data_IF_314647351893
#
_entry.id   IF_314647351893
#
_cell.length_a   1.000
_cell.length_b   1.000
_cell.length_c   1.000
_cell.angle_alpha   90.00
_cell.angle_beta   90.00
_cell.angle_gamma   90.00
#
_symmetry.space_group_name_H-M   'P 1'
#
loop_
_entity.id
_entity.type
_entity.pdbx_description
1 polymer ?
#
# COMPACT_ATOMS: atom_id res chain seq x y z
N UNK A 1 -23.04 -30.16 0.24
CA UNK A 1 -23.39 -30.52 -0.94
C UNK A 1 -23.17 -29.06 -1.87
N UNK A 2 -22.90 -28.90 -2.51
CA UNK A 2 -22.74 -27.58 -3.32
C UNK A 2 -23.21 -27.40 -4.03
N UNK A 3 -24.62 -26.74 -4.50
CA UNK A 3 -25.16 -26.19 -5.59
C UNK A 3 -24.86 -25.80 -6.72
N UNK A 4 -24.44 -26.53 -7.37
CA UNK A 4 -24.20 -25.81 -9.31
C UNK A 4 -25.14 -25.00 -9.52
N UNK A 5 -24.91 -23.54 -10.03
CA UNK A 5 -25.76 -22.87 -10.61
C UNK A 5 -24.97 -22.55 -11.43
N UNK A 6 -25.36 -23.03 -12.86
CA UNK A 6 -24.53 -22.54 -13.85
C UNK A 6 -25.29 -21.13 -14.43
N UNK A 7 -24.43 -19.66 -14.34
CA UNK A 7 -24.93 -18.54 -14.81
C UNK A 7 -23.75 -18.15 -15.78
N UNK A 8 -24.41 -18.45 -17.22
CA UNK A 8 -23.61 -17.78 -18.23
C UNK A 8 -23.88 -16.43 -18.64
N UNK A 9 -23.24 -15.51 -17.99
CA UNK A 9 -23.66 -14.31 -18.34
C UNK A 9 -22.09 -13.49 -18.97
N UNK A 10 -22.22 -13.38 -19.76
CA UNK A 10 -20.29 -12.63 -20.14
C UNK A 10 -20.81 -11.10 -19.00
N UNK A 11 -20.29 -11.23 -18.25
CA UNK A 11 -19.91 -10.19 -17.39
C UNK A 11 -19.14 -9.12 -17.38
N UNK A 12 -19.31 -8.47 -18.12
CA UNK A 12 -17.87 -6.86 -18.55
C UNK A 12 -17.05 -6.97 -17.56
N UNK A 13 -15.81 -7.27 -17.30
CA UNK A 13 -14.96 -6.90 -16.79
C UNK A 13 -15.08 -5.74 -16.10
N UNK A 14 -15.47 -5.44 -14.78
CA UNK A 14 -15.40 -4.15 -13.99
C UNK A 14 -14.17 -3.33 -13.94
N UNK A 15 -13.82 -2.44 -14.85
CA UNK A 15 -12.22 -2.24 -14.34
C UNK A 15 -12.42 -1.35 -12.65
N UNK A 16 -11.44 -1.46 -11.98
CA UNK A 16 -11.16 -1.52 -11.10
C UNK A 16 -11.16 1.02 -10.86
N UNK A 17 -11.60 1.18 -10.02
CA UNK A 17 -11.26 2.93 -10.06
C UNK A 17 -9.65 3.28 -10.72
N UNK A 18 -8.94 2.42 -10.39
CA UNK A 18 -7.19 2.85 -10.86
C UNK A 18 -7.05 2.51 -11.66
N UNK A 19 -8.06 1.55 -12.60
CA UNK A 19 -7.83 0.99 -13.59
C UNK A 19 -8.83 2.10 -15.05
N UNK A 20 -9.63 2.36 -14.70
CA UNK A 20 -10.39 3.32 -15.23
C UNK A 20 -9.63 4.91 -14.93
N UNK A 21 -8.81 5.30 -14.39
CA UNK A 21 -7.74 6.03 -14.13
C UNK A 21 -6.38 6.31 -14.56
N UNK A 22 -6.19 5.18 -15.36
CA UNK A 22 -5.43 5.26 -16.39
C UNK A 22 -4.94 6.14 -17.53
N UNK A 23 -4.39 7.10 -18.12
CA UNK A 23 -4.16 8.07 -18.83
C UNK A 23 -4.23 6.90 -20.24
N UNK A 24 -4.71 6.79 -21.00
CA UNK A 24 -4.26 6.40 -22.77
C UNK A 24 -3.07 7.30 -23.55
N UNK A 25 -2.37 7.89 -23.14
CA UNK A 25 -1.75 8.89 -24.00
C UNK A 25 -0.68 8.99 -23.09
N UNK A 26 -0.04 8.17 -21.65
CA UNK A 26 1.24 8.11 -21.06
C UNK A 26 2.39 8.84 -21.70
N UNK A 27 2.62 7.73 -22.98
CA UNK A 27 4.14 7.86 -23.64
C UNK A 27 4.40 9.18 -24.46
N UNK A 28 3.59 9.61 -24.80
CA UNK A 28 2.90 10.39 -25.71
C UNK A 28 3.62 11.77 -24.49
N UNK A 29 2.67 11.89 -23.45
CA UNK A 29 2.66 13.16 -22.96
C UNK A 29 4.24 13.03 -21.65
N UNK A 30 4.71 12.06 -21.23
CA UNK A 30 6.02 11.56 -21.16
C UNK A 30 7.04 12.40 -22.60
N UNK A 31 6.76 11.79 -23.25
CA UNK A 31 7.66 12.39 -24.46
C UNK A 31 8.04 14.26 -24.61
N UNK A 32 6.83 14.56 -24.29
CA UNK A 32 6.60 15.95 -24.47
C UNK A 32 7.10 16.93 -22.89
N UNK A 33 7.02 16.03 -22.06
CA UNK A 33 7.26 16.73 -20.57
C UNK A 33 8.76 16.55 -20.49
N UNK A 34 9.55 14.98 -21.29
CA UNK A 34 11.02 15.41 -20.87
C UNK A 34 11.80 16.09 -21.77
N UNK A 35 10.91 16.73 -23.16
CA UNK A 35 11.55 17.60 -23.92
C UNK A 35 11.79 19.22 -23.13
N UNK A 36 10.09 19.33 -22.61
CA UNK A 36 10.26 20.42 -22.24
C UNK A 36 9.59 19.77 -20.70
N UNK A 37 10.77 20.34 -19.47
CA UNK A 37 10.04 19.92 -17.56
C UNK A 37 8.89 21.05 -17.37
N UNK A 38 8.49 22.24 -17.82
CA UNK A 38 7.94 23.07 -17.90
C UNK A 38 6.41 22.54 -18.47
N UNK A 39 6.18 21.77 -19.43
CA UNK A 39 5.02 21.30 -19.76
C UNK A 39 3.99 20.83 -18.77
N UNK A 40 2.84 20.72 -19.00
CA UNK A 40 1.84 20.39 -17.96
C UNK A 40 1.13 19.46 -18.48
N UNK A 41 1.54 17.67 -18.67
CA UNK A 41 0.94 16.84 -19.15
C UNK A 41 -0.81 16.90 -19.41
N UNK A 42 -1.21 16.65 -20.48
CA UNK A 42 -2.49 16.80 -20.72
C UNK A 42 -3.01 15.08 -21.11
N UNK A 43 -4.07 14.56 -19.52
CA UNK A 43 -4.19 13.26 -19.75
C UNK A 43 -5.63 12.95 -20.56
N UNK A 44 -5.60 12.00 -21.15
CA UNK A 44 -6.99 11.47 -21.77
C UNK A 44 -7.45 10.45 -21.33
N UNK A 45 -8.47 10.26 -21.24
CA UNK A 45 -9.27 8.88 -19.90
C UNK A 45 -10.08 7.98 -21.25
N UNK A 46 -10.31 6.89 -20.87
CA UNK A 46 -11.38 6.09 -21.28
C UNK A 46 -12.72 6.72 -21.67
N UNK A 47 -12.83 7.66 -20.16
CA UNK A 47 -14.19 7.40 -19.93
C UNK A 47 -13.91 9.42 -18.76
N UNK A 48 -14.42 10.24 -19.16
CA UNK A 48 -14.53 11.51 -18.15
C UNK A 48 -14.26 10.89 -16.45
N UNK A 49 -13.57 11.46 -15.75
CA UNK A 49 -13.32 11.11 -14.36
C UNK A 49 -13.83 11.88 -13.36
N UNK A 50 -14.49 11.98 -13.08
CA UNK A 50 -15.43 12.30 -11.72
C UNK A 50 -14.71 13.22 -10.80
N UNK A 51 -14.60 14.46 -10.75
CA UNK A 51 -13.58 15.25 -9.51
C UNK A 51 -13.86 14.73 -8.21
N UNK A 52 -14.98 14.20 -8.09
CA UNK A 52 -15.37 13.33 -6.55
C UNK A 52 -14.74 11.97 -6.41
N UNK A 53 -14.46 11.77 -7.57
CA UNK A 53 -13.67 10.39 -7.56
C UNK A 53 -11.93 10.28 -7.12
N UNK A 54 -11.57 11.56 -7.09
CA UNK A 54 -10.50 11.94 -6.90
C UNK A 54 -9.90 12.18 -5.33
N UNK A 55 -11.66 12.59 -4.49
CA UNK A 55 -11.17 12.78 -2.94
C UNK A 55 -12.00 11.29 -2.50
N UNK A 56 -12.29 10.14 -3.17
CA UNK A 56 -12.78 9.11 -2.53
C UNK A 56 -12.52 8.02 -1.43
N UNK A 57 -10.97 8.27 -1.41
CA UNK A 57 -10.25 8.48 -0.27
C UNK A 57 -9.93 9.45 1.29
N UNK A 58 -10.79 10.06 1.36
CA UNK A 58 -10.74 11.56 2.01
C UNK A 58 -10.38 12.66 1.51
N UNK A 59 -10.25 14.17 1.85
CA UNK A 59 -9.71 14.75 1.76
C UNK A 59 -8.44 15.39 1.45
N UNK A 60 -7.67 16.28 1.39
CA UNK A 60 -6.21 16.35 1.82
C UNK A 60 -6.02 16.40 2.98
N UNK A 61 -5.06 15.70 3.49
CA UNK A 61 -4.86 15.77 5.36
C UNK A 61 -3.62 16.24 5.80
N UNK A 62 -3.20 16.94 6.38
CA UNK A 62 -1.66 17.52 6.89
C UNK A 62 -1.28 17.77 7.91
N UNK A 63 -1.99 16.75 8.95
CA UNK A 63 -1.83 16.44 10.16
C UNK A 63 -0.83 15.62 10.43
N UNK A 64 -0.14 15.13 9.41
CA UNK A 64 0.88 14.40 9.54
C UNK A 64 2.14 14.94 8.69
N UNK A 65 2.02 15.94 8.50
CA UNK A 65 2.72 16.86 7.00
C UNK A 65 4.53 17.22 8.23
N UNK A 66 4.60 17.44 9.71
CA UNK A 66 5.58 17.50 10.25
C UNK A 66 6.56 15.98 10.28
N UNK A 67 5.87 14.93 10.80
CA UNK A 67 6.08 13.84 10.88
C UNK A 67 6.92 13.31 9.37
N UNK A 68 5.89 13.47 8.02
CA UNK A 68 6.36 12.95 6.85
C UNK A 68 7.65 13.49 6.86
N UNK A 69 7.80 14.95 6.81
CA UNK A 69 9.10 15.63 6.75
C UNK A 69 10.01 15.12 7.46
N UNK A 70 10.02 14.66 8.67
CA UNK A 70 10.90 14.28 9.67
C UNK A 70 11.90 13.01 8.96
N UNK A 71 11.13 11.85 8.95
CA UNK A 71 11.04 10.89 8.15
C UNK A 71 11.67 10.88 6.84
N UNK A 72 11.44 11.60 5.58
CA UNK A 72 12.32 12.09 4.80
C UNK A 72 13.31 12.55 4.91
N UNK A 73 13.57 13.88 5.81
CA UNK A 73 15.07 14.41 6.41
C UNK A 73 15.64 13.60 7.05
N UNK A 74 15.71 12.37 7.85
CA UNK A 74 16.30 11.21 8.52
C UNK A 74 16.88 10.25 6.96
N UNK A 75 15.96 9.83 6.21
CA UNK A 75 16.52 9.32 5.43
C UNK A 75 17.58 9.71 4.12
N UNK A 76 17.57 11.17 4.35
CA UNK A 76 18.49 11.94 3.44
C UNK A 76 19.93 12.14 4.24
N UNK A 77 19.74 12.38 5.75
CA UNK A 77 20.59 12.55 6.27
C UNK A 77 21.57 11.67 6.51
N UNK A 78 20.94 10.53 7.02
CA UNK A 78 21.56 8.78 6.54
C UNK A 78 22.80 8.42 5.11
N UNK A 79 21.83 8.57 4.35
CA UNK A 79 22.30 8.06 3.11
C UNK A 79 22.34 8.87 2.16
N UNK A 80 22.46 10.19 2.40
CA UNK A 80 22.29 11.56 1.42
C UNK A 80 21.09 11.66 0.35
N UNK A 81 21.13 10.30 -0.22
CA UNK A 81 20.06 10.42 -1.20
C UNK A 81 19.39 8.90 -1.36
N UNK A 82 17.95 9.16 -2.29
CA UNK A 82 17.13 8.29 -2.10
C UNK A 82 17.92 7.16 -3.04
N UNK A 83 18.75 7.12 -3.87
CA UNK A 83 19.30 6.36 -4.73
C UNK A 83 20.61 5.48 -3.97
N UNK A 84 20.88 6.31 -2.65
CA UNK A 84 22.34 5.59 -1.67
C UNK A 84 21.25 4.32 -0.66
N UNK A 85 19.81 5.43 -0.27
CA UNK A 85 19.38 4.58 0.66
C UNK A 85 18.50 3.36 0.04
N UNK A 86 17.79 3.36 -1.27
CA UNK A 86 17.66 2.08 -2.37
C UNK A 86 18.52 1.06 -2.18
N UNK A 87 19.96 1.33 -2.90
CA UNK A 87 20.95 0.67 -2.80
C UNK A 87 21.18 -0.15 -1.77
N UNK A 88 20.90 0.66 -0.58
CA UNK A 88 20.94 -0.04 1.27
C UNK A 88 20.21 -1.35 1.15
N UNK A 89 19.21 -1.31 0.30
CA UNK A 89 18.22 -2.84 0.64
C UNK A 89 18.29 -3.82 -0.21
N UNK A 90 20.01 -4.17 -0.87
CA UNK A 90 21.03 -4.65 -1.76
C UNK A 90 20.51 -4.93 -3.28
N UNK A 91 20.91 -5.81 -4.06
CA UNK A 91 20.80 -5.43 -5.35
C UNK A 91 19.13 -6.02 -6.25
N UNK A 92 18.50 -5.61 -7.28
CA UNK A 92 17.63 -5.72 -7.74
C UNK A 92 18.04 -7.18 -8.31
N UNK A 93 17.07 -8.08 -7.79
CA UNK A 93 16.62 -9.45 -8.13
C UNK A 93 16.22 -9.76 -9.72
N UNK A 94 16.79 -10.81 -10.08
CA UNK A 94 16.60 -11.58 -11.26
C UNK A 94 14.94 -12.14 -11.23
N UNK A 95 14.12 -12.12 -12.30
CA UNK A 95 12.47 -12.72 -12.31
C UNK A 95 12.72 -14.28 -11.68
N UNK A 96 13.59 -14.92 -12.02
CA UNK A 96 13.61 -16.06 -11.18
C UNK A 96 14.05 -16.46 -9.90
N UNK A 97 14.57 -15.74 -9.42
CA UNK A 97 14.76 -15.38 -7.89
C UNK A 97 14.19 -14.80 -7.22
N UNK A 98 13.11 -13.83 -7.72
CA UNK A 98 12.09 -13.23 -7.14
C UNK A 98 11.02 -14.37 -7.28
N UNK A 99 10.88 -15.40 -8.10
CA UNK A 99 9.35 -16.53 -8.20
C UNK A 99 9.93 -17.45 -7.01
N UNK A 100 11.39 -17.70 -6.94
CA UNK A 100 11.91 -18.62 -6.00
C UNK A 100 11.50 -18.05 -5.14
N UNK A 101 12.02 -17.36 -4.47
CA UNK A 101 11.33 -16.77 -3.04
C UNK A 101 10.24 -16.32 -2.37
N UNK A 102 9.02 -16.34 -3.69
CA UNK A 102 7.56 -15.95 -3.71
C UNK A 102 7.58 -17.52 -3.29
N UNK A 103 8.01 -18.68 -3.90
CA UNK A 103 7.06 -19.83 -4.27
C UNK A 103 7.76 -20.34 -2.34
N UNK A 104 9.00 -20.01 -2.14
CA UNK A 104 9.45 -20.60 -0.62
C UNK A 104 9.06 -19.90 -0.14
N UNK A 105 8.26 -18.85 0.81
CA UNK A 105 7.53 -17.82 0.88
C UNK A 105 5.97 -18.76 1.21
N UNK A 106 5.26 -18.91 0.15
CA UNK A 106 3.73 -19.74 -0.16
C UNK A 106 3.91 -20.91 0.52
N UNK A 107 4.58 -21.88 0.57
CA UNK A 107 5.06 -23.00 1.52
C UNK A 107 5.36 -23.48 2.27
N UNK A 108 6.35 -22.38 3.25
CA UNK A 108 6.82 -22.05 4.07
C UNK A 108 5.33 -22.45 5.18
N UNK A 109 4.44 -20.88 4.74
CA UNK A 109 3.53 -20.89 5.08
C UNK A 109 2.35 -21.50 4.82
N UNK A 110 2.34 -22.98 3.89
CA UNK A 110 1.51 -24.16 3.74
C UNK A 110 0.28 -23.15 3.14
N UNK A 111 0.19 -21.89 1.98
CA UNK A 111 -0.28 -21.58 1.37
C UNK A 111 -0.56 -21.94 -0.70
N UNK A 112 0.23 -22.39 -0.64
CA UNK A 112 0.43 -22.83 -2.17
C UNK A 112 -0.44 -23.58 -2.79
N UNK A 113 -1.43 -23.99 -2.34
CA UNK A 113 -2.26 -24.59 -3.26
C UNK A 113 -3.54 -23.71 -3.46
N UNK A 114 -3.37 -22.58 -2.08
CA UNK A 114 -4.66 -21.36 -2.18
C UNK A 114 -4.34 -20.05 -2.97
N UNK A 115 -2.88 -19.46 -3.17
CA UNK A 115 -2.37 -18.51 -3.76
C UNK A 115 -1.57 -18.93 -5.34
N UNK A 116 -2.20 -18.31 -6.47
CA UNK A 116 -1.31 -18.56 -7.80
C UNK A 116 -0.77 -17.39 -7.96
N UNK A 117 0.58 -17.60 -8.28
CA UNK A 117 1.27 -16.54 -9.05
C UNK A 117 1.33 -16.09 -10.60
N UNK A 118 0.91 -14.85 -11.06
CA UNK A 118 1.03 -14.61 -12.24
C UNK A 118 1.58 -13.01 -12.27
N UNK A 119 1.93 -13.53 -13.55
CA UNK A 119 2.95 -12.07 -14.69
C UNK A 119 2.25 -11.80 -15.33
N UNK A 120 2.63 -10.12 -15.82
CA UNK A 120 2.00 -9.36 -16.46
C UNK A 120 2.27 -7.93 -16.88
N UNK A 121 3.09 -7.51 -18.25
CA UNK A 121 3.30 -6.17 -18.59
C UNK A 121 2.30 -5.62 -18.57
N UNK A 122 0.98 -5.80 -18.36
CA UNK A 122 -0.63 -5.16 -18.38
C UNK A 122 -0.86 -4.54 -17.28
N UNK A 123 -0.30 -5.31 -15.99
CA UNK A 123 -1.20 -4.80 -15.07
C UNK A 123 -0.39 -3.55 -14.14
N UNK A 124 -1.57 -2.60 -13.89
CA UNK A 124 -1.20 -1.57 -13.41
C UNK A 124 -0.56 -1.02 -12.07
N UNK A 125 -0.34 -1.99 -11.18
CA UNK A 125 0.24 -2.05 -9.87
C UNK A 125 1.33 -2.90 -9.97
N UNK A 126 2.04 -2.74 -9.57
CA UNK A 126 3.62 -3.70 -9.36
C UNK A 126 3.44 -5.16 -9.10
N UNK A 127 2.51 -4.71 -7.80
CA UNK A 127 2.03 -6.35 -7.47
C UNK A 127 0.64 -5.79 -6.47
N UNK A 128 0.39 -6.76 -6.69
CA UNK A 128 -0.94 -6.60 -6.26
C UNK A 128 -2.41 -8.24 -5.78
N UNK A 129 -2.53 -8.53 -5.03
CA UNK A 129 -3.57 -9.58 -4.20
C UNK A 129 -4.99 -9.18 -4.93
N UNK A 130 -5.39 -10.32 -6.17
CA UNK A 130 -6.95 -10.59 -6.30
C UNK A 130 -7.39 -11.84 -5.93
N UNK A 131 -8.64 -11.49 -5.14
CA UNK A 131 -9.57 -13.45 -5.46
C UNK A 131 -10.09 -13.84 -6.69
N UNK A 132 -9.83 -14.83 -7.12
CA UNK A 132 -10.44 -15.73 -8.66
C UNK A 132 -11.30 -16.77 -7.65
N UNK A 133 -12.76 -16.55 -7.45
CA UNK A 133 -13.27 -17.67 -6.48
C UNK A 133 -12.98 -17.97 -5.71
N UNK A 134 -12.39 -19.01 -5.66
CA UNK A 134 -11.89 -19.92 -4.30
C UNK A 134 -10.46 -20.04 -4.05
N UNK A 135 -9.86 -19.38 -5.72
CA UNK A 135 -8.28 -19.10 -4.74
C UNK A 135 -8.04 -17.55 -5.06
N UNK A 136 -6.24 -17.49 -4.94
CA UNK A 136 -6.32 -15.59 -4.55
C UNK A 136 -4.73 -15.52 -5.85
N UNK A 137 -5.05 -14.77 -6.09
CA UNK A 137 -3.85 -14.72 -7.28
C UNK A 137 -2.81 -13.64 -7.02
N UNK A 138 -1.88 -13.95 -7.02
CA UNK A 138 -0.62 -12.64 -6.19
C UNK A 138 -0.40 -12.23 -8.00
N UNK A 139 -0.13 -10.91 -8.17
CA UNK A 139 -0.19 -10.28 -9.71
C UNK A 139 0.73 -9.69 -9.69
N UNK A 140 2.28 -9.98 -10.95
CA UNK A 140 3.17 -9.40 -10.54
C UNK A 140 3.51 -8.32 -12.13
N UNK A 141 3.83 -7.40 -11.80
CA UNK A 141 4.30 -6.48 -12.80
C UNK A 141 5.38 -6.90 -13.34
N UNK A 142 5.21 -7.09 -15.10
CA UNK A 142 6.50 -7.47 -15.59
C UNK A 142 7.37 -5.63 -16.40
N UNK A 143 8.32 -5.43 -16.24
CA UNK A 143 10.19 -6.46 -15.47
C UNK A 143 9.62 -6.42 -13.97
N UNK A 144 9.70 -7.65 -13.43
CA UNK A 144 9.76 -7.94 -11.96
C UNK A 144 11.04 -7.25 -11.63
N UNK A 145 11.30 -6.48 -10.57
CA UNK A 145 12.35 -5.45 -9.73
C UNK A 145 12.19 -5.53 -8.68
N UNK A 146 12.63 -6.15 -7.45
CA UNK A 146 12.62 -6.32 -6.47
C UNK A 146 13.72 -6.31 -5.78
N UNK A 147 13.90 -5.57 -4.79
CA UNK A 147 15.57 -5.06 -3.93
C UNK A 147 15.46 -6.55 -3.14
N UNK A 148 16.47 -7.58 -3.04
CA UNK A 148 16.99 -8.62 -1.51
C UNK A 148 15.85 -8.45 -0.78
N UNK A 149 16.45 -7.45 0.07
CA UNK A 149 16.17 -6.98 1.39
C UNK A 149 14.64 -6.85 1.09
N UNK A 150 13.95 -6.12 0.15
CA UNK A 150 12.52 -5.51 0.25
C UNK A 150 10.96 -6.48 -0.10
N UNK A 151 11.57 -8.14 -0.60
CA UNK A 151 10.68 -9.10 -1.53
C UNK A 151 9.96 -9.78 -0.66
N UNK A 152 10.78 -9.99 0.59
CA UNK A 152 9.90 -10.79 1.81
C UNK A 152 9.20 -9.57 2.71
N UNK A 153 9.37 -7.87 2.66
CA UNK A 153 8.29 -7.12 3.00
C UNK A 153 7.23 -6.80 2.00
N UNK A 154 7.13 -7.07 0.49
CA UNK A 154 6.32 -7.14 0.30
C UNK A 154 5.08 -8.35 -0.19
N UNK A 155 6.09 -9.15 0.50
CA UNK A 155 4.85 -10.38 0.95
C UNK A 155 4.08 -10.63 2.00
N UNK A 156 4.97 -9.76 3.18
CA UNK A 156 4.29 -9.78 4.52
C UNK A 156 3.27 -8.85 3.93
N UNK A 157 3.04 -7.50 3.31
CA UNK A 157 2.15 -6.94 2.92
C UNK A 157 1.44 -7.36 1.92
N UNK A 158 1.09 -8.31 1.26
CA UNK A 158 0.19 -8.68 0.39
C UNK A 158 -0.07 -10.24 0.46
N UNK A 159 0.77 -10.76 0.97
CA UNK A 159 0.63 -12.30 1.55
C UNK A 159 0.19 -12.24 2.83
N UNK A 160 0.88 -11.57 3.94
CA UNK A 160 0.78 -11.90 5.22
C UNK A 160 -0.01 -10.86 5.89
N UNK A 161 -0.81 -9.99 5.26
CA UNK A 161 -1.76 -8.84 5.63
C UNK A 161 -2.74 -9.13 4.37
N UNK A 162 -2.93 -8.78 3.40
CA UNK A 162 -4.32 -8.77 2.47
C UNK A 162 -4.51 -10.16 2.30
N UNK A 163 -4.11 -11.18 2.50
CA UNK A 163 -4.33 -12.78 1.88
C UNK A 163 -4.80 -13.22 3.80
N UNK A 164 -3.95 -12.85 4.29
CA UNK A 164 -4.32 -13.81 6.02
C UNK A 164 -5.61 -12.64 6.40
N UNK A 165 -5.80 -11.48 6.23
CA UNK A 165 -6.91 -10.53 6.62
C UNK A 165 -8.34 -11.21 5.91
N UNK A 166 -8.38 -11.69 4.67
CA UNK A 166 -8.96 -11.62 3.90
C UNK A 166 -9.57 -13.20 3.72
N UNK A 167 -8.74 -14.23 4.11
CA UNK A 167 -9.44 -15.71 4.81
C UNK A 167 -9.55 -15.87 6.17
N UNK A 168 -9.57 -14.78 6.99
CA UNK A 168 -10.28 -14.72 8.18
C UNK A 168 -11.94 -14.15 8.13
N UNK A 169 -12.02 -13.25 7.12
CA UNK A 169 -13.04 -12.59 6.84
C UNK A 169 -13.92 -13.10 6.58
N UNK A 170 -13.83 -14.08 5.48
CA UNK A 170 -14.76 -15.02 5.08
C UNK A 170 -15.21 -15.84 6.04
N UNK A 171 -14.82 -16.23 7.04
CA UNK A 171 -15.37 -17.44 8.05
C UNK A 171 -15.75 -16.62 9.52
N UNK A 172 -16.10 -15.48 9.41
CA UNK A 172 -16.87 -14.62 10.24
C UNK A 172 -18.13 -14.00 9.88
N UNK A 173 -19.01 -14.10 10.88
CA UNK A 173 -20.74 -13.75 10.92
C UNK A 173 -20.98 -12.66 9.99
N UNK A 174 -20.23 -11.43 9.95
CA UNK A 174 -20.09 -10.33 9.41
C UNK A 174 -19.40 -10.30 7.85
N UNK A 175 -19.11 -11.54 7.23
CA UNK A 175 -18.97 -11.25 5.80
C UNK A 175 -19.73 -11.02 4.61
N UNK A 176 -21.01 -11.62 4.80
CA UNK A 176 -21.78 -11.22 3.96
C UNK A 176 -22.10 -9.40 4.47
N UNK A 177 -22.60 -9.07 5.04
CA UNK A 177 -23.19 -7.82 5.84
C UNK A 177 -22.55 -7.09 7.15
N UNK A 178 -21.19 -6.08 6.87
CA UNK A 178 -21.21 -5.46 8.18
C UNK A 178 -21.69 -4.83 8.33
N UNK A 179 -22.82 -4.01 8.03
CA UNK A 179 -23.60 -3.31 8.56
C UNK A 179 -24.60 -3.59 9.18
N UNK A 180 -24.93 -4.88 9.38
CA UNK A 180 -26.05 -5.42 10.16
C UNK A 180 -25.30 -6.28 11.45
N UNK A 181 -24.06 -6.07 11.37
CA UNK A 181 -22.97 -6.04 13.05
C UNK A 181 -22.21 -4.75 13.40
N UNK A 182 -23.19 -3.52 12.74
CA UNK A 182 -22.31 -2.54 13.29
C UNK A 182 -20.99 -2.05 13.29
N UNK A 183 -20.25 -2.74 11.87
CA UNK A 183 -19.11 -2.49 11.69
C UNK A 183 -18.94 -1.89 10.31
N UNK A 184 -17.48 -1.08 10.34
CA UNK A 184 -17.90 -0.22 9.18
C UNK A 184 -17.24 -1.04 7.98
N UNK A 185 -17.82 -0.46 6.38
CA UNK A 185 -17.23 -1.09 5.20
C UNK A 185 -15.94 -0.11 4.82
N UNK A 186 -15.44 0.77 5.58
CA UNK A 186 -14.31 1.59 5.47
C UNK A 186 -12.72 1.26 6.14
N UNK A 187 -12.54 0.04 5.69
CA UNK A 187 -11.58 -0.63 6.39
C UNK A 187 -9.97 -0.40 5.94
N UNK A 188 -9.91 0.65 4.19
CA UNK A 188 -8.67 0.69 3.72
C UNK A 188 -7.58 1.14 4.29
N UNK A 189 -8.33 2.17 5.58
CA UNK A 189 -7.09 2.72 5.93
C UNK A 189 -6.21 1.80 6.82
N UNK A 190 -7.01 1.10 7.76
CA UNK A 190 -6.39 0.15 8.47
C UNK A 190 -5.56 -1.10 7.58
N UNK A 191 -6.32 -1.51 6.95
CA UNK A 191 -6.02 -2.57 5.91
C UNK A 191 -4.11 -1.75 5.13
N UNK A 192 -4.53 -1.22 4.57
CA UNK A 192 -2.96 -0.59 4.02
C UNK A 192 -2.24 0.22 5.10
N UNK A 193 -2.58 0.33 6.35
CA UNK A 193 -1.58 1.06 7.20
C UNK A 193 -0.99 -0.34 8.19
N UNK A 194 -1.80 -1.32 8.56
CA UNK A 194 -1.22 -2.51 8.37
C UNK A 194 -0.18 -3.22 7.63
N UNK A 195 -0.64 -3.22 6.48
CA UNK A 195 0.34 -3.81 5.33
C UNK A 195 1.74 -3.29 4.90
N UNK A 196 1.49 -1.65 5.65
CA UNK A 196 2.60 -0.90 5.12
C UNK A 196 3.90 -1.27 6.68
N UNK A 197 3.09 -1.21 7.71
CA UNK A 197 3.97 -1.54 8.86
C UNK A 197 4.71 -3.02 8.79
N UNK A 198 3.79 -3.82 8.37
CA UNK A 198 4.33 -4.98 8.06
C UNK A 198 5.61 -5.46 7.26
N UNK A 199 5.34 -4.63 6.22
CA UNK A 199 6.05 -5.11 4.91
C UNK A 199 7.38 -4.32 5.30
N UNK A 200 7.69 -3.79 6.69
CA UNK A 200 9.04 -2.91 6.92
C UNK A 200 9.84 -3.90 7.97
N UNK A 201 9.05 -5.21 8.84
CA UNK A 201 9.39 -5.99 9.49
C UNK A 201 10.34 -6.65 9.20
N UNK A 202 10.92 -7.24 7.77
CA UNK A 202 12.60 -7.96 7.29
C UNK A 202 13.40 -7.13 7.57
N UNK A 203 13.27 -5.93 7.38
CA UNK A 203 14.25 -4.52 7.67
C UNK A 203 14.89 -4.47 8.85
N UNK A 204 16.38 -4.25 8.34
CA UNK A 204 17.28 -3.85 9.55
C UNK A 204 17.27 -2.67 10.01
N UNK A 205 16.96 -1.35 8.87
CA UNK A 205 16.30 -0.46 8.63
C UNK A 205 14.87 -0.03 8.28
N UNK A 206 14.21 0.08 9.00
CA UNK A 206 12.63 0.24 8.78
C UNK A 206 11.99 1.92 8.51
N UNK A 207 12.94 2.22 7.05
CA UNK A 207 12.19 3.78 7.34
C UNK A 207 10.91 3.91 6.45
N UNK A 208 9.89 4.52 6.73
CA UNK A 208 8.56 4.91 6.17
C UNK A 208 8.95 5.67 4.61
N UNK A 209 10.34 5.70 4.42
CA UNK A 209 10.23 6.89 3.21
C UNK A 209 8.98 6.43 2.69
N UNK A 210 8.62 5.61 1.86
CA UNK A 210 7.54 5.60 0.67
C UNK A 210 6.38 6.18 0.78
N UNK A 211 6.11 5.76 2.11
CA UNK A 211 4.93 6.44 2.69
C UNK A 211 4.57 7.97 2.83
N UNK A 212 5.84 8.12 3.81
CA UNK A 212 5.94 9.57 3.97
C UNK A 212 5.99 10.24 2.72
N UNK A 213 6.69 10.08 1.72
CA UNK A 213 7.00 11.22 0.48
C UNK A 213 5.64 10.68 0.02
N UNK A 214 5.27 9.85 -0.28
CA UNK A 214 4.26 9.81 -1.16
C UNK A 214 2.69 11.02 -0.63
N UNK A 215 2.87 10.84 0.98
CA UNK A 215 2.36 11.60 1.49
C UNK A 215 2.04 13.09 1.23
N UNK A 216 3.38 13.71 1.68
CA UNK A 216 3.88 14.60 1.05
C UNK A 216 3.27 15.21 -0.45
N UNK A 217 3.43 13.93 -1.47
CA UNK A 217 3.55 14.58 -2.53
C UNK A 217 1.89 14.92 -2.46
N UNK A 218 0.94 13.96 -1.88
CA UNK A 218 -0.43 14.26 -2.70
C UNK A 218 -0.45 15.83 -1.69
N UNK A 219 -0.01 16.20 -0.55
CA UNK A 219 -0.18 17.79 0.51
C UNK A 219 0.57 18.84 -1.08
N UNK A 220 1.87 18.35 -1.39
CA UNK A 220 2.20 19.52 -2.48
C UNK A 220 1.29 19.51 -3.67
N UNK A 221 1.19 17.87 -4.36
CA UNK A 221 -0.14 18.10 -5.69
C UNK A 221 -0.90 18.60 -5.47
N UNK A 222 -1.31 19.00 -3.81
CA UNK A 222 -2.89 19.63 -4.01
C UNK A 222 -2.99 21.44 -4.05
N UNK A 223 -1.32 21.79 -4.33
CA UNK A 223 -1.16 23.28 -4.54
C UNK A 223 -0.40 23.46 -5.55
N UNK A 224 0.48 22.69 -6.41
CA UNK A 224 1.46 22.93 -7.60
C UNK A 224 0.67 22.01 -8.72
N UNK A 225 1.15 22.69 -9.84
CA UNK A 225 0.83 21.62 -11.45
C UNK A 225 1.45 20.65 -11.25
N UNK A 226 1.75 19.38 -12.46
CA UNK A 226 2.36 18.76 -13.07
C UNK A 226 3.93 18.93 -12.92
N UNK A 227 4.37 19.91 -13.21
CA UNK A 227 5.55 20.41 -13.95
C UNK A 227 6.27 20.75 -12.54
N UNK A 228 5.55 21.59 -11.53
CA UNK A 228 5.74 22.08 -10.04
C UNK A 228 6.55 21.32 -9.04
N UNK A 229 5.41 19.88 -9.41
CA UNK A 229 5.11 18.98 -8.51
C UNK A 229 6.60 18.30 -8.46
N UNK A 230 6.93 18.18 -10.26
CA UNK A 230 8.24 17.15 -10.40
C UNK A 230 9.10 17.75 -10.18
N UNK A 231 9.42 19.44 -10.51
CA UNK A 231 10.66 19.93 -9.83
C UNK A 231 10.87 20.22 -8.10
N UNK A 232 9.68 20.28 -7.59
CA UNK A 232 9.77 19.80 -6.23
C UNK A 232 10.42 18.90 -5.92
N UNK A 233 9.64 18.01 -6.19
CA UNK A 233 10.43 16.25 -6.01
C UNK A 233 12.03 15.82 -5.92
N UNK A 234 12.13 16.88 -7.06
CA UNK A 234 14.20 16.60 -7.71
C UNK A 234 14.45 17.11 -6.46
N UNK A 235 14.50 17.39 -5.22
CA UNK A 235 15.47 17.50 -3.92
C UNK A 235 15.38 16.00 -3.25
N UNK A 236 14.29 15.39 -3.62
CA UNK A 236 14.44 13.98 -2.73
C UNK A 236 14.76 12.80 -3.82
N UNK A 237 14.40 13.21 -5.19
CA UNK A 237 14.96 11.68 -6.08
C UNK A 237 15.47 12.46 -7.01
N UNK A 238 16.46 12.06 -7.65
CA UNK A 238 17.16 12.02 -8.38
C UNK A 238 16.65 11.58 -9.93
N UNK A 239 15.99 10.63 -10.26
CA UNK A 239 15.60 9.79 -11.04
C UNK A 239 14.69 10.41 -11.78
N UNK A 240 15.10 11.02 -13.17
CA UNK A 240 13.54 11.47 -13.81
C UNK A 240 12.50 10.70 -13.81
N UNK A 241 12.49 9.32 -14.17
CA UNK A 241 10.96 8.42 -14.55
C UNK A 241 10.80 8.38 -13.30
N UNK A 242 11.34 7.80 -12.21
CA UNK A 242 10.68 7.89 -11.39
C UNK A 242 10.14 8.97 -10.53
N UNK A 243 10.58 10.40 -10.60
CA UNK A 243 9.85 10.88 -10.22
C UNK A 243 8.72 11.18 -11.36
N UNK A 244 8.73 11.19 -12.66
CA UNK A 244 7.53 10.95 -13.53
C UNK A 244 6.06 10.22 -12.65
N UNK A 245 6.51 9.22 -12.61
CA UNK A 245 6.08 7.94 -12.36
C UNK A 245 5.26 8.37 -10.66
N UNK A 246 6.11 8.82 -10.15
CA UNK A 246 5.18 9.35 -8.52
C UNK A 246 4.58 10.70 -8.90
N UNK A 247 4.87 11.20 -9.62
CA UNK A 247 3.91 12.39 -10.08
C UNK A 247 2.46 12.09 -10.96
N UNK A 248 2.62 11.36 -11.32
CA UNK A 248 1.47 10.47 -12.67
C UNK A 248 0.70 9.76 -11.39
N UNK A 249 1.38 9.30 -10.70
CA UNK A 249 0.05 8.61 -9.83
C UNK A 249 -0.58 9.38 -8.94
N UNK A 250 -0.05 10.95 -8.60
CA UNK A 250 -0.64 11.64 -7.91
C UNK A 250 -1.14 12.48 -8.87
N UNK A 251 -1.38 13.00 -9.55
CA UNK A 251 -2.20 13.18 -10.85
C UNK A 251 -3.18 12.35 -11.54
N UNK A 252 -3.00 11.11 -11.22
CA UNK A 252 -4.32 10.07 -11.76
C UNK A 252 -5.72 10.48 -11.81
N UNK A 253 -6.40 10.55 -12.98
CA UNK A 253 -7.52 10.77 -13.34
C UNK A 253 -7.97 12.55 -13.23
N UNK A 254 -6.67 13.48 -13.59
CA UNK A 254 -6.96 14.52 -13.63
C UNK A 254 -6.17 14.82 -14.89
N UNK A 255 -7.68 15.24 -16.33
CA UNK A 255 -7.14 15.83 -17.18
C UNK A 255 -5.71 16.93 -17.75
N UNK A 256 -6.53 17.67 -17.19
CA UNK A 256 -5.41 19.17 -17.12
C UNK A 256 -4.55 19.23 -16.11
N UNK A 257 -3.59 18.46 -15.74
CA UNK A 257 -2.29 18.44 -15.04
C UNK A 257 -1.66 19.81 -14.07
N UNK A 258 -1.91 20.84 -15.22
CA UNK A 258 -1.78 22.44 -14.64
C UNK A 258 -2.67 22.90 -13.37
N UNK A 259 -3.63 21.87 -13.23
CA UNK A 259 -4.53 22.27 -12.02
C UNK A 259 -3.99 21.44 -10.81
N UNK A 260 -4.19 22.04 -9.64
CA UNK A 260 -4.18 22.29 -8.47
C UNK A 260 -4.93 20.48 -7.72
N UNK A 261 -5.02 20.07 -8.50
CA UNK A 261 -5.85 18.59 -8.67
C UNK A 261 -4.87 17.68 -8.02
N UNK A 262 -5.46 16.56 -7.20
CA UNK A 262 -4.80 15.41 -7.10
C UNK A 262 -5.91 13.70 -6.76
N UNK A 263 -5.21 13.20 -6.76
CA UNK A 263 -5.73 11.97 -6.15
C UNK A 263 -5.18 11.53 -5.00
N UNK A 264 -6.38 11.58 -3.94
CA UNK A 264 -5.65 11.62 -2.42
C UNK A 264 -5.50 10.14 -1.68
N UNK A 265 -5.68 9.20 -2.62
CA UNK A 265 -5.30 7.71 -1.99
C UNK A 265 -3.88 7.66 -1.61
N UNK A 266 -3.01 7.83 -2.23
CA UNK A 266 -1.62 7.55 -1.46
C UNK A 266 -1.22 8.32 -0.03
N UNK A 267 -2.00 9.38 0.44
CA UNK A 267 -2.12 10.15 1.68
C UNK A 267 -1.91 8.52 2.68
N UNK A 268 -3.40 7.46 2.52
CA UNK A 268 -3.61 6.29 3.72
C UNK A 268 -2.64 5.22 3.78
N UNK A 269 -1.72 5.37 2.81
CA UNK A 269 -0.04 4.54 3.55
C UNK A 269 -0.22 5.19 5.06
N UNK A 270 0.74 6.06 5.12
CA UNK A 270 1.03 6.77 5.58
C UNK A 270 0.23 7.33 6.83
N UNK A 271 -0.95 8.06 6.55
CA UNK A 271 -2.00 7.74 7.84
C UNK A 271 -2.57 6.35 8.09
N UNK A 272 -2.73 5.22 7.50
CA UNK A 272 -2.81 4.17 8.12
C UNK A 272 -1.82 3.78 9.14
N UNK A 273 -0.65 4.04 8.70
CA UNK A 273 0.72 3.45 9.64
C UNK A 273 0.74 4.31 11.10
N UNK A 274 0.64 5.88 10.88
CA UNK A 274 0.27 6.57 12.31
C UNK A 274 -0.70 5.89 13.08
N UNK A 275 -1.69 5.78 12.96
CA UNK A 275 -2.98 5.10 13.32
C UNK A 275 -2.53 3.75 13.39
N UNK A 276 -1.69 2.37 12.88
CA UNK A 276 -1.98 1.44 13.55
C UNK A 276 -0.70 1.39 14.49
N UNK A 277 0.37 2.29 14.84
CA UNK A 277 1.42 2.22 15.01
C UNK A 277 0.84 2.67 17.01
N UNK A 278 0.07 3.81 16.92
CA UNK A 278 -0.69 4.26 17.95
C UNK A 278 -1.81 3.07 18.80
N UNK A 279 -2.52 2.73 18.00
CA UNK A 279 -3.33 1.46 18.03
C UNK A 279 -2.45 0.13 18.74
N UNK A 280 -1.78 -0.34 18.32
CA UNK A 280 -0.20 -1.46 18.62
C UNK A 280 -0.10 -0.64 19.95
N UNK A 281 0.56 0.58 20.08
CA UNK A 281 1.19 0.72 21.30
C UNK A 281 0.28 0.66 22.65
N UNK A 282 -1.19 0.66 22.24
CA UNK A 282 -1.77 0.79 23.44
C UNK A 282 -2.35 -0.45 23.51
N UNK A 283 -2.30 -1.56 22.55
CA UNK A 283 -2.73 -2.88 22.70
C UNK A 283 -1.27 -3.81 23.23
N UNK A 284 -0.57 -3.47 23.35
CA UNK A 284 0.81 -4.15 24.06
C UNK A 284 1.64 -4.80 22.56
N UNK A 285 1.59 -3.93 21.69
CA UNK A 285 1.97 -4.48 20.36
C UNK A 285 1.32 -5.33 19.56
N UNK A 286 0.22 -6.32 20.45
CA UNK A 286 -0.32 -7.45 19.53
C UNK A 286 -1.25 -7.08 18.23
N UNK A 287 -1.22 -7.51 17.10
CA UNK A 287 -1.93 -7.31 16.08
C UNK A 287 -3.33 -8.20 16.13
N UNK A 288 -2.95 -9.41 16.82
CA UNK A 288 -3.84 -10.61 16.54
C UNK A 288 -5.12 -10.02 16.24
N UNK A 289 -5.63 -9.40 16.72
CA UNK A 289 -7.40 -9.23 16.55
C UNK A 289 -7.56 -7.83 15.48
N UNK A 290 -6.31 -7.47 15.07
CA UNK A 290 -7.02 -7.29 13.59
C UNK A 290 -6.99 -7.74 12.07
N UNK A 291 -7.03 -9.38 12.73
CA UNK A 291 -6.45 -10.15 11.84
C UNK A 291 -7.54 -10.93 11.72
N UNK A 292 -8.96 -10.54 12.87
CA UNK A 292 -10.18 -11.31 13.20
C UNK A 292 -10.89 -11.16 11.46
N UNK A 293 -10.34 -10.43 10.68
CA UNK A 293 -11.06 -9.95 9.04
C UNK A 293 -10.38 -8.48 8.33
N UNK A 294 -11.69 -8.32 7.42
CA UNK A 294 -11.35 -6.91 7.19
C UNK A 294 -12.11 -5.24 7.43
N UNK A 295 -11.57 -5.82 8.89
CA UNK A 295 -11.93 -4.45 9.87
C UNK A 295 -11.33 -3.32 10.39
N UNK A 296 -11.81 -2.07 10.46
CA UNK A 296 -11.24 -1.15 11.25
C UNK A 296 -10.77 -1.41 12.30
N UNK A 297 -9.39 -0.49 12.81
CA UNK A 297 -8.58 -0.82 14.06
C UNK A 297 -10.20 0.03 15.35
N UNK A 298 -10.83 0.79 14.88
CA UNK A 298 -12.09 1.18 15.48
C UNK A 298 -12.64 0.11 16.00
N UNK A 299 -13.09 -1.19 15.00
CA UNK A 299 -14.23 -2.05 14.95
C UNK A 299 -13.81 -3.46 15.75
N UNK A 300 -12.49 -3.24 16.51
CA UNK A 300 -11.72 -4.82 16.89
C UNK A 300 -12.55 -4.87 17.83
N UNK A 301 -12.62 -4.31 18.80
CA UNK A 301 -13.30 -5.01 20.59
C UNK A 301 -14.86 -5.31 19.90
N UNK A 302 -15.35 -4.63 19.18
CA UNK A 302 -16.93 -5.39 18.98
C UNK A 302 -16.57 -6.24 17.94
N UNK A 303 -15.81 -6.55 16.72
CA UNK A 303 -15.73 -7.26 16.04
C UNK A 303 -14.88 -8.72 16.85
N UNK A 304 -13.99 -8.61 18.13
CA UNK A 304 -13.68 -9.67 19.23
C UNK A 304 -15.01 -9.95 19.78
N UNK A 305 -16.15 -9.11 20.25
CA UNK A 305 -17.40 -10.00 20.71
C UNK A 305 -17.94 -10.82 19.58
N UNK A 306 -17.95 -10.69 18.55
CA UNK A 306 -18.91 -11.30 17.39
C UNK A 306 -17.71 -12.68 16.88
N UNK A 307 -16.80 -12.67 16.94
CA UNK A 307 -15.85 -13.37 16.09
C UNK A 307 -16.40 -14.60 16.87
N UNK A 308 -16.87 -16.03 15.42
CA UNK A 308 -17.12 -17.31 15.77
C UNK A 308 -15.81 -17.62 15.85
N UNK A 309 -14.87 -17.57 14.43
CA UNK A 309 -13.49 -18.21 14.36
C UNK A 309 -12.24 -17.08 15.01
N UNK A 310 -11.13 -18.21 15.35
CA UNK A 310 -10.16 -17.35 16.02
C UNK A 310 -8.96 -17.24 14.78
N UNK A 311 -8.59 -15.70 14.31
CA UNK A 311 -7.80 -15.77 13.19
C UNK A 311 -6.82 -16.84 13.15
N UNK A 312 -7.00 -17.29 11.74
CA UNK A 312 -5.24 -17.97 11.17
C UNK A 312 -4.36 -16.79 11.28
N UNK A 313 -3.26 -16.67 11.85
CA UNK A 313 -1.72 -15.77 11.84
C UNK A 313 -1.05 -16.59 11.06
N UNK A 314 -0.44 -14.83 10.22
CA UNK A 314 1.27 -15.43 9.67
C UNK A 314 2.13 -15.64 10.26
N UNK A 315 3.26 -16.29 10.00
CA UNK A 315 4.43 -16.97 11.46
C UNK A 315 4.97 -15.51 11.70
N UNK A 316 5.28 -14.24 11.18
CA UNK A 316 5.80 -13.77 11.93
C UNK A 316 5.19 -12.91 12.85
N UNK A 317 3.72 -12.95 12.90
CA UNK A 317 2.95 -12.66 14.18
C UNK A 317 3.00 -13.64 15.46
N UNK A 318 3.18 -14.80 15.41
CA UNK A 318 3.04 -15.90 16.49
C UNK A 318 4.41 -15.93 17.23
N UNK A 319 5.34 -15.26 17.24
CA UNK A 319 6.34 -14.46 17.57
C UNK A 319 6.27 -13.15 18.07
N UNK A 320 5.64 -13.08 19.29
CA UNK A 320 5.02 -11.82 19.96
C UNK A 320 5.98 -10.75 20.40
N UNK A 321 7.14 -11.39 20.80
CA UNK A 321 7.72 -10.51 21.13
C UNK A 321 8.94 -9.62 20.14
N UNK A 322 9.62 -10.80 18.96
CA UNK A 322 10.06 -10.49 17.86
C UNK A 322 9.20 -9.55 17.11
N UNK A 323 7.86 -9.49 17.09
CA UNK A 323 7.32 -8.75 16.66
C UNK A 323 7.14 -7.71 17.27
N UNK A 324 6.95 -7.44 18.76
CA UNK A 324 6.81 -6.43 19.76
C UNK A 324 8.15 -5.55 19.31
N UNK A 325 9.12 -5.76 19.31
CA UNK A 325 10.71 -5.54 19.25
C UNK A 325 10.55 -5.06 18.07
N UNK A 326 10.32 -5.27 16.87
CA UNK A 326 10.31 -5.00 15.63
C UNK A 326 9.32 -3.68 15.16
N UNK A 327 8.11 -3.53 15.76
CA UNK A 327 7.07 -2.07 16.00
C UNK A 327 7.96 -0.88 16.50
N UNK A 328 8.41 -1.61 18.13
CA UNK A 328 9.38 -0.33 18.71
C UNK A 328 10.27 0.55 17.65
N UNK A 329 11.56 -0.53 16.91
CA UNK A 329 12.29 -0.41 16.20
C UNK A 329 11.76 0.64 14.89
N UNK A 330 10.31 0.46 14.73
CA UNK A 330 9.87 1.47 13.29
C UNK A 330 9.53 2.52 13.96
N UNK A 331 9.08 2.76 15.10
CA UNK A 331 8.81 3.61 15.62
C UNK A 331 9.94 4.82 16.14
N UNK A 332 11.23 4.09 16.80
CA UNK A 332 12.40 4.96 16.52
C UNK A 332 12.92 5.32 15.69
N UNK A 333 13.10 4.54 14.64
CA UNK A 333 14.13 4.48 13.30
C UNK A 333 12.70 5.79 12.64
N UNK A 334 11.88 5.87 12.90
CA UNK A 334 10.87 6.71 11.97
C UNK A 334 10.90 8.24 13.24
N UNK A 335 11.54 8.37 14.36
CA UNK A 335 11.28 9.33 15.38
C UNK A 335 9.62 9.57 15.57
N UNK A 336 8.94 8.58 16.03
CA UNK A 336 7.77 8.46 16.52
C UNK A 336 7.46 8.50 17.55
N UNK A 337 8.42 8.78 18.25
CA UNK A 337 8.26 7.94 20.24
C UNK A 337 7.47 8.82 20.62
N UNK A 338 6.43 9.78 20.41
CA UNK A 338 5.69 10.40 20.75
C UNK A 338 4.03 9.15 20.62
N UNK A 339 4.60 8.56 19.86
CA UNK A 339 3.31 6.99 19.75
C UNK A 339 3.98 5.73 20.77
N UNK A 340 4.57 6.12 21.55
CA UNK A 340 4.70 4.93 22.37
C UNK A 340 4.17 5.30 23.46
N UNK A 341 3.36 4.34 24.38
CA UNK A 341 2.86 4.91 25.43
C UNK A 341 3.95 5.20 26.78
N UNK A 342 3.64 6.68 27.49
CA UNK A 342 4.53 6.84 28.41
C UNK A 342 3.56 5.67 29.33
N UNK A 343 4.14 4.91 29.80
CA UNK A 343 3.77 3.80 30.98
C UNK A 343 4.30 4.66 32.37
N UNK A 344 2.62 5.17 32.62
CA UNK A 344 2.94 6.06 33.85
C UNK A 344 2.12 5.41 34.96
#
# INVERSE_FOLDING_TARGET
>A
MIKSGILNSKQSIKLSLIENMQPLNIEEEKAKFFFDNQYNPQFEYQKTIDHNSLAKHGTVDERYTAAAQKIVQEVLEQYESETNFLKSRGRILEKNESLKIINEYLKRNQISNLVRVRTSSSYTARTSLKRDKTNFILRLRLPIRYREKGIIGMLNHEIGTHFYRWINEINQPWFENKSQYQLSKNYLLTEEGLATTNSLLPLEKPFLWSAALNYLLVIKGSQMSFSQLNQWLKQYVLDQDRRWNMCLKIKRGVEDTSLPLVFTKNQIYLKGVMQILAWLSKHNFDPSRLYLGKITHNDVDRAATLAEHQPVLPDFIKDRGAYSETIIKIIETNKLNHLLKKNN
#
